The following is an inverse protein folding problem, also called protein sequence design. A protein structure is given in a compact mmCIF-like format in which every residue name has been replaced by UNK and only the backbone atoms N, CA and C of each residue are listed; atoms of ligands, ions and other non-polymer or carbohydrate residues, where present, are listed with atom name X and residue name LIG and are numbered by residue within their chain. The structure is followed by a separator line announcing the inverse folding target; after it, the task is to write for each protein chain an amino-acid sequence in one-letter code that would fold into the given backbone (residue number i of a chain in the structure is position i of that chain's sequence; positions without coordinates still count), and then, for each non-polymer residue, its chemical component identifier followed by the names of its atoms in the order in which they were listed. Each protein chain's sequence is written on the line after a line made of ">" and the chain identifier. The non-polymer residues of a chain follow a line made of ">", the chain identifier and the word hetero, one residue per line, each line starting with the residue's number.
data_IF_180099406767
#
_entry.id   IF_180099406767
#
_cell.length_a   1.000
_cell.length_b   1.000
_cell.length_c   1.000
_cell.angle_alpha   90.00
_cell.angle_beta   90.00
_cell.angle_gamma   90.00
#
_symmetry.space_group_name_H-M   'P 1'
#
loop_
_entity.id
_entity.type
_entity.pdbx_description
1 polymer ?
#
# COMPACT_ATOMS: atom_id res chain seq x y z
N UNK A 1 -9.21 -15.64 6.55
CA UNK A 1 -8.71 -14.89 6.01
C UNK A 1 -7.86 -13.82 5.75
N UNK A 2 -7.17 -13.52 4.68
CA UNK A 2 -5.67 -12.55 4.71
C UNK A 2 -5.44 -11.27 4.29
N UNK A 3 -5.46 -10.22 4.89
CA UNK A 3 -5.09 -8.90 3.78
C UNK A 3 -3.67 -8.58 3.91
N UNK A 4 -3.36 -8.07 2.85
CA UNK A 4 -2.05 -8.27 1.98
C UNK A 4 -1.43 -6.83 1.47
N UNK A 5 -0.79 -6.39 1.59
CA UNK A 5 -0.34 -4.98 1.30
C UNK A 5 1.62 -5.52 1.03
N UNK A 6 1.67 -4.59 -0.04
CA UNK A 6 2.49 -4.77 -1.38
C UNK A 6 3.04 -2.84 -1.01
N UNK A 7 4.48 -2.86 -0.97
CA UNK A 7 5.19 -1.49 -0.34
C UNK A 7 5.67 -0.81 -2.43
N UNK A 8 5.97 0.16 -2.63
CA UNK A 8 6.55 0.16 -3.75
C UNK A 8 7.71 -0.37 -4.60
N UNK A 9 8.14 -0.41 -3.68
CA UNK A 9 9.81 -1.26 -3.92
C UNK A 9 9.04 -2.68 -4.22
N UNK A 10 8.20 -3.14 -3.65
CA UNK A 10 7.43 -4.82 -3.93
C UNK A 10 6.79 -4.07 -5.60
N UNK A 11 6.35 -3.40 -5.96
CA UNK A 11 5.71 -3.30 -6.84
C UNK A 11 6.36 -2.30 -8.26
N UNK A 12 7.93 -2.34 -8.39
CA UNK A 12 8.86 -1.25 -8.66
C UNK A 12 8.64 -1.91 -10.68
N UNK A 13 8.52 -2.83 -10.86
CA UNK A 13 8.83 -3.75 -12.01
C UNK A 13 8.03 -5.06 -12.17
N UNK A 14 8.12 -5.49 -13.54
CA UNK A 14 7.74 -7.11 -14.02
C UNK A 14 8.00 -7.81 -13.31
N UNK A 15 9.50 -7.89 -12.57
CA UNK A 15 10.10 -8.79 -12.01
C UNK A 15 9.27 -8.88 -10.46
N UNK A 16 9.15 -8.34 -10.06
CA UNK A 16 8.67 -7.81 -8.91
C UNK A 16 6.88 -7.88 -8.54
N UNK A 17 6.13 -7.48 -9.70
CA UNK A 17 5.35 -8.41 -9.65
C UNK A 17 5.27 -9.84 -9.58
N UNK A 18 5.60 -10.64 -10.51
CA UNK A 18 5.90 -11.62 -10.66
C UNK A 18 6.64 -12.63 -9.12
N UNK A 19 7.29 -11.92 -8.05
CA UNK A 19 7.16 -11.88 -6.88
C UNK A 19 5.92 -12.07 -5.70
N UNK A 20 5.29 -11.08 -5.98
CA UNK A 20 4.05 -10.50 -5.75
C UNK A 20 3.26 -11.66 -5.86
N UNK A 21 3.13 -11.94 -7.35
CA UNK A 21 1.71 -13.08 -7.56
C UNK A 21 2.49 -14.56 -6.94
N UNK A 22 3.93 -15.14 -7.07
CA UNK A 22 4.22 -16.04 -6.04
C UNK A 22 4.14 -16.17 -4.74
N UNK A 23 4.05 -15.11 -3.93
CA UNK A 23 3.70 -14.78 -2.50
C UNK A 23 2.13 -14.85 -2.44
N UNK A 24 1.22 -14.29 -3.71
CA UNK A 24 -0.57 -14.68 -3.26
C UNK A 24 -0.83 -16.00 -3.50
N UNK A 25 0.02 -17.02 -4.45
CA UNK A 25 -0.45 -18.39 -4.98
C UNK A 25 0.36 -18.88 -3.81
N UNK A 26 0.81 -18.42 -2.58
CA UNK A 26 1.33 -19.59 -1.56
C UNK A 26 0.00 -19.70 -0.52
N UNK A 27 -0.57 -18.84 -0.72
CA UNK A 27 -1.77 -18.85 0.73
C UNK A 27 -3.51 -18.43 -0.36
N UNK A 28 -4.13 -19.19 -0.05
CA UNK A 28 -5.39 -19.22 -0.73
C UNK A 28 -6.22 -17.91 0.18
N UNK A 29 -5.76 -17.60 1.50
CA UNK A 29 -6.34 -17.20 2.15
C UNK A 29 -6.00 -15.42 2.17
N UNK A 30 -5.21 -15.61 1.13
CA UNK A 30 -4.66 -13.64 0.64
C UNK A 30 -5.63 -13.30 -0.27
N UNK A 31 -6.62 -12.89 -0.07
CA UNK A 31 -7.90 -12.53 -0.34
C UNK A 31 -7.71 -10.97 -0.71
N UNK A 32 -7.52 -10.00 -0.14
CA UNK A 32 -7.34 -8.62 -0.34
C UNK A 32 -5.89 -8.21 -0.38
N UNK A 33 -5.95 -7.62 -1.33
CA UNK A 33 -4.52 -7.23 -1.59
C UNK A 33 -4.31 -5.80 -1.81
N UNK A 34 -3.58 -5.01 -1.27
CA UNK A 34 -3.32 -3.68 -1.31
C UNK A 34 -2.08 -3.49 -2.13
N UNK A 35 -2.20 -2.37 -2.97
CA UNK A 35 -0.98 -2.08 -3.48
C UNK A 35 -0.75 -0.93 -3.67
N UNK A 36 0.31 -0.21 -3.25
CA UNK A 36 1.30 1.04 -3.50
C UNK A 36 1.24 1.23 -5.23
N UNK A 37 1.86 2.84 -5.48
CA UNK A 37 1.98 2.95 -6.29
C UNK A 37 3.83 2.29 -6.87
N UNK A 38 3.58 2.24 -8.16
CA UNK A 38 5.36 1.21 -8.91
C UNK A 38 6.45 2.45 -8.11
N UNK A 39 7.41 1.88 -7.48
CA UNK A 39 8.93 2.48 -6.61
C UNK A 39 9.82 3.43 -7.73
N UNK A 40 10.75 3.05 -7.02
CA UNK A 40 12.05 3.00 -8.10
C UNK A 40 12.31 1.79 -8.69
N UNK A 41 13.05 2.23 -9.97
CA UNK A 41 13.40 0.63 -10.62
C UNK A 41 14.73 0.85 -11.75
N UNK A 42 15.26 0.00 -11.92
CA UNK A 42 16.96 0.44 -12.27
C UNK A 42 17.97 1.10 -11.79
N UNK A 43 17.99 2.36 -12.60
CA UNK A 43 18.91 3.18 -12.92
C UNK A 43 17.47 4.64 -12.44
N UNK A 44 16.41 4.60 -12.27
CA UNK A 44 15.23 5.61 -12.56
C UNK A 44 15.92 6.35 -11.05
N UNK A 45 15.84 7.55 -11.08
CA UNK A 45 15.93 9.14 -9.89
C UNK A 45 15.07 8.47 -8.96
N UNK A 46 13.30 8.66 -9.26
CA UNK A 46 12.10 8.80 -8.67
C UNK A 46 11.19 7.82 -8.65
N UNK A 47 10.40 7.86 -8.31
CA UNK A 47 9.27 7.21 -7.67
C UNK A 47 8.09 7.54 -8.74
N UNK A 48 6.93 6.84 -8.94
CA UNK A 48 6.09 6.85 -9.71
C UNK A 48 5.34 8.24 -9.29
N UNK A 49 4.61 8.31 -7.84
CA UNK A 49 4.24 8.99 -6.88
C UNK A 49 4.97 10.17 -7.53
N UNK A 50 6.30 10.64 -7.17
CA UNK A 50 6.90 11.54 -6.87
C UNK A 50 7.04 12.38 -8.54
N UNK A 51 6.62 11.68 -9.50
CA UNK A 51 6.90 12.23 -10.84
C UNK A 51 5.30 13.11 -11.12
N UNK A 52 4.43 11.99 -10.75
CA UNK A 52 2.74 12.76 -10.69
C UNK A 52 3.02 14.00 -9.61
N UNK A 53 3.57 14.06 -8.78
CA UNK A 53 3.30 15.49 -8.51
C UNK A 53 4.68 16.84 -9.24
N UNK A 54 5.34 16.04 -9.56
CA UNK A 54 6.09 17.35 -10.62
C UNK A 54 5.08 17.74 -11.42
N UNK A 55 4.65 16.93 -12.07
CA UNK A 55 3.03 17.08 -13.17
C UNK A 55 2.04 17.63 -12.31
N UNK A 56 1.55 17.53 -11.33
CA UNK A 56 0.94 18.42 -10.57
C UNK A 56 1.70 19.81 -10.68
N UNK A 57 2.98 19.92 -9.95
CA UNK A 57 3.21 21.32 -10.02
C UNK A 57 3.57 21.85 -11.40
N UNK A 58 3.91 20.99 -12.34
CA UNK A 58 4.22 21.64 -13.75
C UNK A 58 2.61 22.11 -14.16
N UNK A 59 1.50 21.51 -14.51
CA UNK A 59 -0.11 22.20 -14.58
C UNK A 59 0.13 23.58 -13.94
N UNK A 60 0.34 23.21 -12.44
CA UNK A 60 -0.48 24.33 -11.61
C UNK A 60 0.63 25.95 -12.03
N UNK A 61 2.02 25.97 -12.78
CA UNK A 61 2.64 26.78 -13.03
C UNK A 61 2.69 26.88 -14.46
N UNK A 62 1.99 26.42 -15.44
CA UNK A 62 1.55 26.58 -16.56
C UNK A 62 2.39 25.87 -17.75
N UNK A 63 3.37 24.83 -17.08
CA UNK A 63 4.75 24.24 -18.36
C UNK A 63 3.94 22.79 -18.67
N UNK A 64 4.54 22.72 -19.85
CA UNK A 64 4.27 21.32 -20.14
C UNK A 64 4.99 20.43 -19.84
N UNK A 65 4.26 19.55 -19.38
CA UNK A 65 4.31 18.42 -18.57
C UNK A 65 4.17 17.01 -19.47
N UNK A 66 3.62 17.33 -20.79
CA UNK A 66 3.80 16.02 -21.72
C UNK A 66 4.85 15.11 -21.08
N UNK A 67 6.09 15.62 -21.29
CA UNK A 67 7.48 14.67 -21.44
C UNK A 67 7.10 13.70 -20.01
N UNK A 68 6.42 13.76 -18.98
CA UNK A 68 6.29 13.81 -17.59
C UNK A 68 5.34 12.70 -17.99
N UNK A 69 4.09 12.75 -18.44
CA UNK A 69 3.04 12.23 -18.69
C UNK A 69 3.60 10.54 -19.39
N UNK A 70 4.47 11.25 -20.34
CA UNK A 70 4.81 10.18 -21.44
C UNK A 70 5.73 8.88 -19.98
N UNK A 71 6.48 9.72 -19.15
CA UNK A 71 7.53 8.81 -18.85
C UNK A 71 6.53 8.01 -18.06
N UNK A 72 5.71 8.37 -17.05
CA UNK A 72 4.59 7.56 -16.41
C UNK A 72 3.78 6.21 -17.37
N UNK A 73 3.43 6.96 -18.88
CA UNK A 73 2.85 5.86 -19.32
C UNK A 73 3.95 4.67 -19.74
N UNK A 74 5.04 5.45 -20.50
CA UNK A 74 6.42 3.75 -20.77
C UNK A 74 6.86 3.50 -19.50
N UNK A 75 6.63 3.41 -18.42
CA UNK A 75 7.04 2.78 -17.05
C UNK A 75 6.32 2.04 -16.93
N UNK A 76 4.88 2.17 -17.28
CA UNK A 76 3.73 1.36 -16.92
C UNK A 76 3.27 0.38 -17.96
N UNK A 77 3.74 0.99 -19.64
CA UNK A 77 3.50 -0.18 -20.55
C UNK A 77 4.71 -0.99 -20.56
N UNK A 78 6.14 -0.38 -19.83
CA UNK A 78 6.99 -1.63 -19.86
C UNK A 78 6.43 -2.81 -18.72
N UNK A 79 5.71 -2.80 -17.69
CA UNK A 79 5.09 -3.27 -16.75
C UNK A 79 4.43 -4.64 -17.67
N UNK A 80 3.13 -3.70 -18.41
CA UNK A 80 1.69 -4.33 -19.36
C UNK A 80 2.53 -5.12 -20.29
N UNK A 81 3.42 -5.18 -21.15
CA UNK A 81 4.19 -5.45 -22.01
C UNK A 81 5.08 -6.87 -21.39
N UNK A 82 5.93 -7.14 -20.56
CA UNK A 82 6.81 -8.07 -20.33
C UNK A 82 6.09 -9.05 -19.49
N UNK A 83 4.88 -8.55 -18.94
CA UNK A 83 3.65 -9.75 -18.42
C UNK A 83 2.98 -9.85 -18.79
N UNK A 84 2.64 -9.42 -20.64
CA UNK A 84 1.24 -10.04 -21.73
C UNK A 84 0.05 -9.53 -21.06
N UNK A 85 0.05 -8.71 -19.75
CA UNK A 85 -1.27 -7.85 -19.67
C UNK A 85 -1.47 -7.44 -21.32
N UNK A 86 -3.28 -7.80 -20.73
CA UNK A 86 -4.17 -6.65 -21.96
C UNK A 86 -5.01 -5.46 -21.23
N UNK A 87 -4.16 -4.51 -20.24
CA UNK A 87 -4.14 -3.31 -19.53
C UNK A 87 -4.74 -2.59 -20.25
N UNK A 88 -5.57 -1.56 -20.64
CA UNK A 88 -5.84 -0.55 -22.01
C UNK A 88 -5.34 0.67 -21.37
N UNK A 89 -3.93 0.95 -21.08
CA UNK A 89 -3.31 2.17 -20.46
C UNK A 89 -3.52 3.87 -21.17
N UNK A 90 -3.14 3.36 -22.44
CA UNK A 90 -2.98 4.55 -23.16
C UNK A 90 -4.77 5.41 -23.19
N UNK A 91 -5.85 4.35 -23.09
CA UNK A 91 -7.59 4.32 -22.86
C UNK A 91 -7.49 5.01 -21.30
N UNK A 92 -7.37 4.38 -20.89
CA UNK A 92 -7.10 5.14 -19.27
C UNK A 92 -5.97 6.46 -18.52
N UNK A 93 -5.45 6.44 -19.46
CA UNK A 93 -4.57 7.82 -19.49
C UNK A 93 -5.29 9.29 -19.79
N UNK A 94 -5.77 8.47 -20.99
CA UNK A 94 -6.46 9.94 -21.72
C UNK A 94 -8.18 10.00 -21.11
N UNK A 95 -8.85 8.94 -20.40
CA UNK A 95 -9.71 9.42 -19.23
C UNK A 95 -9.38 10.21 -18.64
N UNK A 96 -8.18 9.53 -17.48
CA UNK A 96 -7.19 10.64 -16.78
C UNK A 96 -7.36 12.23 -17.19
N UNK A 97 -6.69 12.17 -18.43
CA UNK A 97 -6.68 13.40 -18.72
C UNK A 97 -7.69 14.38 -19.05
N UNK A 98 -8.38 13.91 -19.43
CA UNK A 98 -10.16 14.16 -19.88
C UNK A 98 -10.63 15.23 -18.66
N UNK A 99 -10.53 14.39 -17.34
CA UNK A 99 -11.52 14.30 -15.99
C UNK A 99 -10.61 15.47 -15.71
N UNK A 100 -8.85 15.58 -15.59
CA UNK A 100 -8.08 16.85 -15.11
C UNK A 100 -8.34 17.94 -16.15
N UNK A 101 -8.57 18.03 -17.73
CA UNK A 101 -8.97 19.40 -17.98
C UNK A 101 -10.36 19.69 -17.30
N UNK A 102 -10.99 19.10 -17.56
CA UNK A 102 -12.54 19.45 -16.96
C UNK A 102 -12.52 20.31 -15.62
N UNK A 103 -11.73 19.18 -14.43
CA UNK A 103 -11.73 19.29 -12.99
C UNK A 103 -10.61 19.20 -12.57
N UNK A 104 -9.52 19.98 -12.55
CA UNK A 104 -7.93 19.56 -11.78
C UNK A 104 -8.15 19.43 -10.74
N UNK A 105 -7.31 18.31 -9.96
CA UNK A 105 -6.85 17.78 -8.74
C UNK A 105 -5.75 17.61 -8.70
N UNK A 106 -5.09 18.25 -7.76
CA UNK A 106 -3.46 17.15 -7.49
C UNK A 106 -3.90 16.10 -6.80
N UNK A 107 -4.91 16.06 -5.71
CA UNK A 107 -4.97 14.50 -5.01
C UNK A 107 -5.37 13.64 -6.35
N UNK A 108 -6.63 14.17 -7.28
CA UNK A 108 -6.65 13.14 -8.25
C UNK A 108 -5.77 12.58 -8.86
N UNK A 109 -4.69 13.28 -9.68
CA UNK A 109 -3.64 13.37 -10.54
C UNK A 109 -2.41 12.17 -9.36
N UNK A 110 -2.04 12.53 -8.28
CA UNK A 110 -1.33 12.08 -8.20
C UNK A 110 -1.79 10.38 -7.54
N UNK A 111 -3.14 10.25 -7.09
CA UNK A 111 -3.99 8.64 -6.90
C UNK A 111 -3.50 7.82 -7.94
N UNK A 112 -3.58 8.66 -9.05
CA UNK A 112 -3.41 7.73 -10.18
C UNK A 112 -2.07 6.72 -10.46
N UNK A 113 -1.23 7.02 -9.56
CA UNK A 113 0.23 5.96 -9.29
C UNK A 113 -0.23 4.96 -9.06
N UNK A 114 -1.11 4.84 -8.20
CA UNK A 114 -2.08 3.21 -7.36
C UNK A 114 -2.76 2.68 -8.10
N UNK A 115 -3.62 3.38 -8.41
CA UNK A 115 -4.98 3.44 -9.80
C UNK A 115 -4.44 2.40 -10.55
N UNK A 116 -3.57 2.96 -11.40
CA UNK A 116 -2.97 2.11 -12.33
C UNK A 116 -2.26 0.83 -12.12
N UNK A 117 -1.41 0.79 -11.00
CA UNK A 117 -0.63 -0.16 -10.79
C UNK A 117 -1.04 -1.05 -10.39
N UNK A 118 -2.23 -0.65 -9.50
CA UNK A 118 -3.45 -1.54 -9.07
C UNK A 118 -4.16 -2.46 -10.28
N UNK A 119 -4.58 -1.29 -11.43
CA UNK A 119 -5.22 -2.08 -12.21
C UNK A 119 -4.24 -3.13 -12.92
N UNK A 120 -2.96 -3.46 -13.19
CA UNK A 120 -1.98 -4.04 -13.50
C UNK A 120 -2.12 -5.28 -12.91
N UNK A 121 -1.62 -5.10 -11.75
CA UNK A 121 -1.89 -6.35 -10.18
C UNK A 121 -3.00 -6.61 -10.65
N UNK A 122 -3.97 -6.48 -10.68
CA UNK A 122 -5.46 -6.95 -10.77
C UNK A 122 -5.76 -7.89 -11.67
N UNK A 123 -5.25 -7.21 -12.88
CA UNK A 123 -4.96 -8.20 -14.32
C UNK A 123 -3.79 -9.17 -14.38
N UNK A 124 -2.67 -8.95 -13.15
CA UNK A 124 -2.24 -10.26 -13.12
C UNK A 124 -2.64 -10.87 -12.59
N UNK A 125 -3.33 -10.79 -11.30
CA UNK A 125 -3.66 -12.12 -9.97
C UNK A 125 -4.92 -12.40 -10.70
N UNK A 126 -5.50 -11.85 -11.90
CA UNK A 126 -7.07 -12.60 -11.94
C UNK A 126 -8.07 -12.09 -10.86
N UNK A 127 -7.71 -11.01 -10.03
CA UNK A 127 -8.81 -10.55 -9.12
C UNK A 127 -9.01 -9.36 -9.56
N UNK A 128 -10.60 -9.06 -9.23
CA UNK A 128 -11.14 -7.73 -9.11
C UNK A 128 -10.47 -6.79 -8.49
N UNK A 129 -10.70 -5.64 -9.64
CA UNK A 129 -9.98 -4.37 -9.40
C UNK A 129 -11.00 -3.60 -8.84
N UNK A 130 -11.50 -3.31 -7.17
CA UNK A 130 -11.85 -2.24 -6.78
C UNK A 130 -11.06 -0.78 -6.59
N UNK A 131 -12.13 0.35 -7.34
CA UNK A 131 -11.19 1.21 -6.83
C UNK A 131 -11.51 2.12 -5.96
N UNK A 132 -10.58 2.40 -5.02
CA UNK A 132 -10.78 2.40 -3.55
C UNK A 132 -11.31 3.71 -2.90
N UNK A 133 -11.51 5.15 -4.06
CA UNK A 133 -12.49 5.81 -4.00
C UNK A 133 -13.86 5.27 -3.73
N UNK A 134 -14.00 4.17 -4.36
CA UNK A 134 -15.32 3.43 -4.06
C UNK A 134 -15.73 2.71 -2.70
N UNK A 135 -14.59 2.66 -1.89
CA UNK A 135 -14.60 1.64 -0.94
C UNK A 135 -13.97 2.71 0.28
N UNK A 136 -13.32 3.17 0.26
CA UNK A 136 -12.77 4.01 1.59
C UNK A 136 -12.81 5.25 1.49
N UNK A 137 -13.78 5.89 2.38
CA UNK A 137 -14.64 6.85 2.66
C UNK A 137 -13.97 7.74 3.90
N UNK A 138 -13.39 9.06 3.32
CA UNK A 138 -13.28 10.10 4.81
C UNK A 138 -14.40 11.09 5.16
N UNK A 139 -14.36 10.96 6.36
CA UNK A 139 -15.66 11.69 7.01
C UNK A 139 -15.32 13.82 6.82
N UNK A 140 -15.87 14.72 7.30
CA UNK A 140 -15.44 16.12 7.46
C UNK A 140 -14.16 16.25 8.14
N UNK A 141 -13.85 15.68 9.03
CA UNK A 141 -12.59 15.77 9.32
C UNK A 141 -11.23 14.89 9.25
N UNK A 142 -11.70 14.60 8.06
CA UNK A 142 -10.41 14.00 7.09
C UNK A 142 -10.07 12.54 7.87
N UNK A 143 -11.21 12.04 8.85
CA UNK A 143 -10.50 10.65 9.28
C UNK A 143 -11.16 9.75 8.27
N UNK A 144 -11.51 8.55 8.00
CA UNK A 144 -12.04 7.57 7.55
C UNK A 144 -13.43 7.34 8.67
N UNK A 145 -14.66 7.60 7.24
CA UNK A 145 -15.96 7.20 8.08
C UNK A 145 -16.25 5.85 8.01
N UNK A 146 -15.85 5.11 8.92
CA UNK A 146 -15.78 3.60 8.79
C UNK A 146 -17.60 2.91 8.91
N UNK A 147 -18.33 3.90 9.12
CA UNK A 147 -19.94 3.13 9.07
C UNK A 147 -20.03 3.32 7.18
N UNK A 148 -19.47 4.49 6.58
CA UNK A 148 -20.14 3.96 4.87
C UNK A 148 -19.10 3.34 4.71
N UNK A 149 -17.68 3.46 4.78
CA UNK A 149 -16.67 2.19 4.36
C UNK A 149 -17.36 0.99 4.45
N UNK A 150 -17.70 0.91 5.73
CA UNK A 150 -18.35 -0.90 6.13
C UNK A 150 -19.57 -1.22 5.15
N UNK A 151 -19.76 -0.20 5.10
CA UNK A 151 -21.51 -0.42 3.86
C UNK A 151 -21.19 -0.74 2.51
N UNK A 152 -19.99 0.00 2.18
CA UNK A 152 -19.56 -0.21 0.58
C UNK A 152 -18.65 -1.52 0.47
N UNK A 153 -17.93 -1.94 2.00
CA UNK A 153 -17.25 -3.32 1.85
C UNK A 153 -18.41 -4.61 1.59
N UNK A 154 -19.06 -4.34 2.41
CA UNK A 154 -20.73 -5.02 2.31
C UNK A 154 -21.51 -5.26 1.05
N UNK A 155 -21.28 -4.47 0.16
CA UNK A 155 -21.84 -4.04 -1.01
C UNK A 155 -21.26 -4.85 -2.26
N UNK A 156 -19.83 -4.88 -1.91
CA UNK A 156 -18.60 -6.08 -2.95
C UNK A 156 -19.45 -7.37 -3.02
N UNK A 157 -19.85 -7.43 -3.81
CA UNK A 157 -20.30 -9.14 -4.37
C UNK A 157 -19.38 -9.93 -4.00
N UNK A 158 -19.73 -11.34 -3.68
CA UNK A 158 -18.53 -11.88 -3.57
C UNK A 158 -17.74 -11.97 -4.45
N UNK A 159 -16.18 -11.86 -4.18
CA UNK A 159 -15.17 -12.25 -5.46
C UNK A 159 -14.14 -13.31 -5.39
N UNK A 160 -13.20 -13.75 -6.00
CA UNK A 160 -12.54 -14.44 -6.21
C UNK A 160 -11.02 -13.35 -5.60
N UNK A 161 -11.00 -12.94 -4.53
CA UNK A 161 -9.86 -11.85 -4.49
C UNK A 161 -9.84 -10.88 -4.95
N UNK A 162 -9.73 -9.37 -4.11
CA UNK A 162 -9.76 -7.96 -5.15
C UNK A 162 -8.34 -7.34 -4.88
N UNK A 163 -8.11 -6.26 -5.86
CA UNK A 163 -6.83 -5.51 -5.77
C UNK A 163 -7.64 -3.96 -5.37
N UNK A 164 -7.30 -3.41 -4.33
CA UNK A 164 -7.17 -2.12 -3.95
C UNK A 164 -6.10 -1.08 -3.67
N UNK A 165 -6.29 0.04 -4.76
CA UNK A 165 -5.51 1.35 -4.70
C UNK A 165 -5.01 1.74 -2.93
N UNK A 166 -4.05 1.96 -2.57
CA UNK A 166 -3.64 2.14 -0.95
C UNK A 166 -3.62 3.52 -0.46
N UNK A 167 -3.30 4.52 -1.12
CA UNK A 167 -3.30 6.18 -0.94
C UNK A 167 -4.23 6.97 -1.57
N UNK A 168 -5.45 6.60 -1.50
CA UNK A 168 -6.69 7.53 -1.51
C UNK A 168 -7.67 6.90 -1.29
N UNK A 169 -9.06 7.94 -1.14
CA UNK A 169 -10.23 7.46 -0.81
C UNK A 169 -10.81 8.95 -1.63
N UNK A 170 -12.54 8.38 -0.75
CA UNK A 170 -12.97 9.66 -1.28
C UNK A 170 -13.87 10.63 -0.06
N UNK A 171 -13.59 11.93 -0.31
CA UNK A 171 -14.43 12.71 0.59
C UNK A 171 -15.63 13.04 0.63
N UNK A 172 -16.14 13.97 2.19
CA UNK A 172 -17.21 13.98 2.30
C UNK A 172 -18.27 14.84 0.76
N UNK A 173 -17.36 15.25 0.12
CA UNK A 173 -17.61 16.23 -1.01
C UNK A 173 -17.81 15.24 -2.50
N UNK A 174 -17.31 14.32 -2.29
CA UNK A 174 -17.43 13.49 -3.46
C UNK A 174 -16.37 13.45 -4.31
N UNK A 175 -15.26 14.01 -3.52
CA UNK A 175 -13.75 13.97 -4.40
C UNK A 175 -12.45 13.07 -4.07
N UNK A 176 -11.89 12.83 -5.00
CA UNK A 176 -10.48 11.90 -4.89
C UNK A 176 -9.58 12.80 -3.60
N UNK A 177 -9.56 12.24 -2.44
CA UNK A 177 -8.93 12.52 -1.28
C UNK A 177 -7.73 11.79 -1.31
N UNK A 178 -6.32 12.32 -1.07
CA UNK A 178 -5.17 11.28 -0.45
C UNK A 178 -5.35 11.46 0.89
N UNK A 179 -4.60 10.05 1.41
CA UNK A 179 -4.14 9.18 2.41
C UNK A 179 -3.25 10.34 3.04
N UNK A 180 -2.69 10.34 4.41
CA UNK A 180 -1.55 11.17 4.99
C UNK A 180 -0.19 10.10 4.98
N UNK A 181 0.67 10.51 4.77
CA UNK A 181 1.97 9.81 5.12
C UNK A 181 1.11 7.99 5.70
N UNK A 182 2.05 7.40 5.12
CA UNK A 182 1.86 5.57 5.15
C UNK A 182 0.25 5.16 5.21
N UNK A 183 -0.26 5.96 3.91
CA UNK A 183 -1.82 5.99 3.07
C UNK A 183 -1.83 4.29 2.62
N UNK A 184 -1.16 3.77 2.15
CA UNK A 184 -1.10 2.17 1.66
C UNK A 184 -1.04 1.45 3.46
N UNK A 185 -0.42 1.95 4.20
CA UNK A 185 -0.87 0.99 5.07
C UNK A 185 -1.98 1.29 5.78
N UNK A 186 -2.54 2.43 6.03
CA UNK A 186 -3.68 2.59 6.47
C UNK A 186 -5.06 2.24 5.70
N UNK A 187 -4.76 2.05 4.81
CA UNK A 187 -5.94 1.48 3.87
C UNK A 187 -5.18 -0.09 4.12
N UNK A 188 -4.53 -1.05 4.06
CA UNK A 188 -4.65 -2.31 4.41
C UNK A 188 -5.22 -2.54 5.96
N UNK A 189 -4.55 -2.01 6.64
CA UNK A 189 -5.16 -2.28 8.14
C UNK A 189 -6.61 -1.26 8.33
N UNK A 190 -7.36 -0.46 7.47
CA UNK A 190 -8.65 -0.70 7.43
C UNK A 190 -9.40 -1.85 7.06
N UNK A 191 -9.19 -1.82 5.62
CA UNK A 191 -9.29 -3.03 4.44
C UNK A 191 -9.14 -4.34 6.06
N UNK A 192 -8.12 -4.92 6.77
CA UNK A 192 -8.28 -5.58 7.20
C UNK A 192 -9.13 -5.81 8.93
N UNK A 193 -9.44 -4.85 9.52
CA UNK A 193 -10.73 -4.76 10.40
C UNK A 193 -12.02 -5.04 9.47
N UNK A 194 -12.14 -3.83 8.38
CA UNK A 194 -13.47 -4.19 7.43
C UNK A 194 -13.85 -5.64 7.27
N UNK A 195 -12.97 -6.78 7.27
CA UNK A 195 -12.81 -8.10 6.66
C UNK A 195 -12.63 -9.28 7.79
N UNK A 196 -12.42 -8.17 8.81
CA UNK A 196 -12.18 -9.50 10.18
C UNK A 196 -11.43 -10.28 9.85
N UNK A 197 -10.30 -10.06 9.16
CA UNK A 197 -9.10 -10.80 8.66
C UNK A 197 -8.56 -11.32 10.07
N UNK A 198 -7.71 -12.56 9.98
CA UNK A 198 -6.95 -13.44 10.47
C UNK A 198 -5.75 -12.32 11.05
N UNK A 199 -5.18 -12.06 9.80
CA UNK A 199 -3.70 -11.56 9.81
C UNK A 199 -4.02 -10.43 8.65
N UNK A 200 -2.95 -9.35 9.34
CA UNK A 200 -2.49 -8.31 8.03
C UNK A 200 -1.38 -8.26 7.68
N UNK A 201 -0.56 -8.37 6.46
CA UNK A 201 1.02 -8.98 6.12
C UNK A 201 0.83 -7.22 5.58
N UNK A 202 1.95 -7.11 5.98
CA UNK A 202 2.95 -5.57 5.13
C UNK A 202 3.88 -6.00 4.56
N UNK A 203 3.86 -6.53 3.44
CA UNK A 203 5.04 -6.71 2.30
C UNK A 203 6.04 -5.48 2.31
N UNK A 204 7.11 -5.36 2.51
CA UNK A 204 8.43 -4.31 1.98
C UNK A 204 9.46 -5.27 1.60
N UNK A 205 11.09 -4.14 1.87
CA UNK A 205 11.93 -4.70 1.10
C UNK A 205 12.80 -4.89 1.88
N UNK A 206 12.42 -5.18 3.54
CA UNK A 206 13.13 -5.35 4.80
C UNK A 206 12.59 -6.51 5.34
N UNK A 207 13.67 -7.90 5.88
CA UNK A 207 12.86 -8.94 6.65
C UNK A 207 12.58 -8.80 8.16
N UNK A 208 11.42 -8.22 8.21
CA UNK A 208 11.35 -7.55 9.62
C UNK A 208 11.95 -6.42 10.04
N UNK A 209 11.73 -6.34 11.38
CA UNK A 209 12.25 -5.11 12.46
C UNK A 209 13.65 -6.02 13.15
N UNK A 210 14.69 -5.03 13.26
CA UNK A 210 15.63 -5.48 13.89
C UNK A 210 16.20 -4.79 14.88
N UNK A 211 16.76 -5.23 16.13
CA UNK A 211 16.71 -4.64 17.40
C UNK A 211 17.68 -3.57 17.44
N UNK A 212 18.81 -2.93 16.33
CA UNK A 212 19.50 -2.19 16.17
C UNK A 212 19.24 -1.80 14.57
N UNK A 213 19.76 -0.43 14.73
CA UNK A 213 20.35 0.04 12.59
C UNK A 213 20.93 -0.63 12.09
N UNK A 214 20.77 -1.44 11.60
CA UNK A 214 22.16 -2.22 10.64
C UNK A 214 22.95 -1.71 9.94
N UNK A 215 22.82 -0.40 9.84
CA UNK A 215 23.83 0.63 9.18
C UNK A 215 24.52 1.07 10.80
N UNK A 216 24.53 0.71 11.57
CA UNK A 216 25.10 1.12 12.54
C UNK A 216 25.75 -0.45 13.46
N UNK A 217 24.99 -0.81 13.55
CA UNK A 217 25.24 -2.41 13.66
C UNK A 217 25.08 -3.38 12.95
N UNK A 218 25.95 -3.96 12.02
CA UNK A 218 25.79 -5.03 10.97
C UNK A 218 25.10 -5.88 11.52
N UNK A 219 25.37 -6.69 12.39
CA UNK A 219 25.02 -8.22 13.11
C UNK A 219 23.71 -8.04 13.81
N UNK A 220 22.53 -6.94 13.90
CA UNK A 220 21.56 -6.36 14.74
C UNK A 220 20.60 -7.66 14.82
N UNK A 221 20.17 -8.62 15.60
CA UNK A 221 19.24 -9.82 15.73
C UNK A 221 17.94 -8.87 15.05
N UNK A 222 17.18 -10.00 14.77
CA UNK A 222 15.79 -9.25 14.19
C UNK A 222 15.02 -9.74 15.44
N UNK A 223 13.51 -9.07 15.32
CA UNK A 223 12.47 -9.13 16.64
C UNK A 223 11.70 -10.30 15.86
N UNK A 224 11.09 -11.22 16.43
CA UNK A 224 10.41 -11.90 16.07
C UNK A 224 8.77 -11.61 16.46
N UNK A 225 8.96 -11.63 17.52
CA UNK A 225 7.17 -11.07 17.86
C UNK A 225 7.46 -9.70 19.20
N UNK A 226 6.44 -8.25 18.58
CA UNK A 226 6.71 -7.87 19.23
C UNK A 226 5.59 -6.56 19.47
N UNK A 227 4.94 -5.85 20.44
CA UNK A 227 3.51 -5.69 20.71
C UNK A 227 3.08 -4.22 19.93
N UNK A 228 1.76 -3.81 20.18
CA UNK A 228 2.25 -2.81 19.21
C UNK A 228 2.43 -1.22 19.98
N UNK A 229 2.21 -1.46 21.27
CA UNK A 229 2.90 0.35 22.02
C UNK A 229 5.03 -0.14 21.90
N UNK A 230 5.09 -1.48 21.85
CA UNK A 230 6.66 -1.53 21.60
C UNK A 230 6.84 -0.85 20.02
N UNK A 231 6.11 -1.30 18.99
CA UNK A 231 6.25 -0.82 17.69
C UNK A 231 5.74 0.88 17.88
N UNK A 232 4.90 1.24 18.59
CA UNK A 232 4.89 2.62 18.79
C UNK A 232 6.22 3.39 19.70
N UNK A 233 6.78 3.04 20.33
CA UNK A 233 7.67 3.70 21.12
C UNK A 233 8.82 3.49 20.08
N UNK A 234 9.08 2.34 19.34
CA UNK A 234 10.21 2.63 18.31
C UNK A 234 10.05 3.45 17.25
N UNK A 235 8.55 3.45 16.59
CA UNK A 235 8.40 4.54 15.69
C UNK A 235 8.93 6.46 16.62
N UNK A 236 8.56 5.92 17.48
CA UNK A 236 8.53 7.69 18.31
C UNK A 236 10.33 7.84 18.20
N UNK A 237 11.23 6.76 18.30
CA UNK A 237 12.51 7.21 18.42
C UNK A 237 13.27 7.20 17.34
N UNK A 238 12.30 7.34 15.72
CA UNK A 238 12.66 7.20 14.32
C UNK A 238 12.75 6.17 14.31
N UNK A 239 12.65 4.87 14.04
CA UNK A 239 12.64 3.87 13.36
C UNK A 239 11.75 4.04 12.53
N UNK A 240 11.53 3.96 11.02
CA UNK A 240 11.06 4.70 10.18
C UNK A 240 10.04 3.40 9.22
N UNK A 241 10.36 2.37 10.02
CA UNK A 241 9.31 1.13 9.04
C UNK A 241 8.10 1.31 9.09
N UNK A 242 7.30 1.89 10.30
CA UNK A 242 5.62 2.13 10.18
C UNK A 242 5.53 3.50 10.56
N UNK A 243 4.18 4.03 10.68
CA UNK A 243 3.58 5.13 10.73
C UNK A 243 2.51 4.52 12.08
N UNK A 244 2.63 5.02 13.04
CA UNK A 244 1.62 4.76 14.29
C UNK A 244 0.62 4.24 14.17
N UNK A 245 0.03 5.47 13.36
CA UNK A 245 -1.73 5.85 12.65
C UNK A 245 -1.75 4.68 11.81
N UNK A 246 -0.78 4.50 11.08
CA UNK A 246 -1.28 2.86 10.25
C UNK A 246 -1.61 1.62 10.25
N UNK A 247 -1.25 1.54 11.74
CA UNK A 247 -1.53 0.44 12.68
C UNK A 247 -2.66 0.56 13.09
N UNK A 248 -3.63 1.87 14.10
CA UNK A 248 -4.69 2.16 14.69
C UNK A 248 -5.76 1.32 14.28
N UNK A 249 -6.41 0.96 13.02
CA UNK A 249 -7.43 -0.04 12.80
C UNK A 249 -7.37 -1.35 13.64
N UNK A 250 -6.08 -1.92 13.39
CA UNK A 250 -6.10 -3.56 13.41
C UNK A 250 -5.47 -3.38 14.82
N UNK A 251 -5.08 -2.63 15.36
CA UNK A 251 -4.62 -3.35 17.19
C UNK A 251 -5.56 -2.79 18.08
N UNK A 252 -7.01 -2.04 17.22
CA UNK A 252 -8.10 -1.50 18.31
C UNK A 252 -9.24 -3.03 18.41
N UNK A 253 -8.47 -3.75 16.82
CA UNK A 253 -9.20 -4.99 16.81
C UNK A 253 -8.61 -5.83 17.32
N UNK A 254 -7.73 -6.28 17.36
CA UNK A 254 -6.67 -6.89 17.94
C UNK A 254 -6.05 -7.62 16.92
N UNK A 255 -6.53 -7.30 15.30
CA UNK A 255 -5.90 -8.07 14.38
C UNK A 255 -4.09 -8.01 14.84
N UNK A 256 -3.71 -9.28 14.60
CA UNK A 256 -1.94 -9.10 14.14
C UNK A 256 -1.21 -9.08 12.88
N UNK A 257 -0.81 -8.33 12.82
CA UNK A 257 -0.08 -8.00 11.73
C UNK A 257 1.50 -8.44 11.55
N UNK A 258 1.74 -8.93 10.23
CA UNK A 258 3.12 -9.24 10.11
C UNK A 258 3.88 -8.17 9.19
N UNK A 259 5.17 -7.91 9.43
CA UNK A 259 6.07 -7.47 8.60
C UNK A 259 7.06 -8.37 7.34
N UNK A 260 7.30 -8.24 6.23
CA UNK A 260 7.33 -9.38 5.46
C UNK A 260 8.26 -8.77 4.49
N UNK A 261 9.23 -9.19 3.77
CA UNK A 261 9.99 -9.15 2.67
C UNK A 261 9.40 -9.42 1.72
N UNK A 262 9.48 -8.73 0.36
CA UNK A 262 8.92 -9.25 -0.80
C UNK A 262 10.12 -10.02 -1.59
N UNK A 263 11.28 -10.15 -1.12
CA UNK A 263 12.77 -10.46 -1.64
C UNK A 263 13.33 -11.49 -1.06
N UNK A 264 12.78 -11.69 0.05
CA UNK A 264 12.94 -13.14 0.90
C UNK A 264 11.64 -13.32 1.69
N UNK A 265 11.02 -13.92 0.80
CA UNK A 265 9.49 -14.61 1.38
C UNK A 265 9.59 -15.98 2.03
N UNK A 266 10.31 -16.52 2.26
CA UNK A 266 10.93 -17.56 3.55
C UNK A 266 11.39 -16.92 4.38
N UNK A 267 11.83 -15.68 5.42
CA UNK A 267 11.92 -15.08 6.01
C UNK A 267 10.79 -14.82 6.88
N UNK A 268 10.33 -14.98 8.58
CA UNK A 268 9.93 -14.99 9.33
C UNK A 268 9.37 -13.46 9.12
N UNK A 269 9.62 -12.53 9.16
CA UNK A 269 9.85 -11.37 9.48
C UNK A 269 9.45 -11.04 11.21
N UNK A 270 8.68 -9.70 11.33
CA UNK A 270 8.26 -9.61 12.73
C UNK A 270 6.85 -9.37 12.92
N UNK A 271 6.70 -10.15 13.89
CA UNK A 271 4.70 -10.50 14.16
C UNK A 271 4.73 -9.43 14.74
N UNK A 272 3.65 -8.51 14.87
CA UNK A 272 3.17 -7.26 15.33
C UNK A 272 1.80 -7.76 16.54
N UNK A 273 1.75 -8.07 17.84
CA UNK A 273 0.37 -8.58 18.34
C UNK A 273 -0.31 -7.73 19.28
N UNK A 274 -1.08 -7.99 20.11
CA UNK A 274 -2.03 -6.88 20.96
C UNK A 274 -1.34 -6.86 22.25
N UNK A 275 -0.89 -5.82 23.11
CA UNK A 275 0.01 -5.57 24.01
C UNK A 275 -0.43 -6.49 25.51
N UNK A 276 -1.81 -7.35 25.21
CA UNK A 276 -2.13 -7.91 26.01
C UNK A 276 -2.35 -9.72 25.85
N UNK A 277 -1.55 -10.12 24.90
CA UNK A 277 -1.15 -11.14 24.17
C UNK A 277 -0.51 -12.41 24.83
N UNK A 278 -0.52 -13.14 25.50
CA UNK A 278 0.52 -13.84 26.46
C UNK A 278 1.73 -14.07 25.70
N UNK A 279 2.09 -14.49 24.18
CA UNK A 279 3.14 -14.41 23.58
C UNK A 279 3.69 -13.54 23.69
N UNK A 280 3.36 -12.31 23.86
CA UNK A 280 4.21 -10.78 24.39
C UNK A 280 5.24 -11.10 25.68
N UNK A 281 4.90 -12.07 26.53
CA UNK A 281 5.84 -12.09 27.57
C UNK A 281 6.98 -12.67 27.40
N UNK A 282 7.27 -13.29 26.18
CA UNK A 282 8.08 -14.10 25.81
C UNK A 282 9.51 -13.67 25.54
N UNK A 283 9.40 -12.34 25.10
CA UNK A 283 10.66 -11.50 25.06
C UNK A 283 10.31 -10.07 25.32
N UNK A 284 10.19 -9.29 26.35
CA UNK A 284 9.60 -8.08 26.91
C UNK A 284 11.04 -7.07 25.74
N UNK A 285 11.20 -6.44 25.07
CA UNK A 285 12.17 -5.35 24.12
C UNK A 285 12.61 -4.37 25.74
N UNK A 286 13.48 -4.45 26.07
CA UNK A 286 13.90 -3.60 27.56
C UNK A 286 14.45 -2.67 27.17
N UNK A 287 14.88 -2.63 25.49
CA UNK A 287 15.29 -1.26 24.95
C UNK A 287 15.96 -1.43 23.62
N UNK A 288 16.67 -0.59 22.68
CA UNK A 288 17.19 -0.46 21.63
C UNK A 288 18.00 0.45 21.68
N UNK A 289 19.23 0.04 21.80
CA UNK A 289 20.43 1.03 21.59
C UNK A 289 21.09 1.70 20.22
#
# INVERSE_FOLDING_TARGET
>A
MKVVKFGGSSVADAGQFQKVKAIIDQDVNRQIVVISAAGKYGNATRKLTDTLYLIADGMEAGRDVEPLFNQVLARLEAINIALQLNVPLIKLLHTIRHHLAIRYSRDYLVSRGEFLTAHLMAAYLGYTFVDAANLLFFNKAGAIDEAKTQTAYQQLASHHGIVVPGFYGRDADGHVKLMPRGGSDISGAWLARLAHADLYENWTDVSGIKMADPRIIKDADSIDVMSYDELRELTYMGFSVFQEEAVQPVRECGIPTRILNTNAPEDPGTLIIHDDDPANDLKTITGIA
#
